data_IF_017085932136
#
_entry.id   IF_017085932136
#
_cell.length_a   1.000
_cell.length_b   1.000
_cell.length_c   1.000
_cell.angle_alpha   90.00
_cell.angle_beta   90.00
_cell.angle_gamma   90.00
#
_symmetry.space_group_name_H-M   'P 1'
#
loop_
_entity.id
_entity.type
_entity.pdbx_description
1 polymer ?
#
# COMPACT_ATOMS: atom_id res chain seq x y z
N UNK A 1 -6.64 -21.10 -33.44
CA UNK A 1 -5.54 -21.11 -32.76
C UNK A 1 -6.06 -20.01 -31.24
N UNK A 2 -6.38 -20.87 -30.26
CA UNK A 2 -6.54 -20.11 -28.97
C UNK A 2 -5.45 -18.64 -28.56
N UNK A 3 -5.64 -17.90 -28.46
CA UNK A 3 -4.64 -16.76 -27.94
C UNK A 3 -4.52 -17.07 -26.52
N UNK A 4 -3.40 -17.31 -25.99
CA UNK A 4 -3.06 -17.84 -24.34
C UNK A 4 -2.81 -16.21 -24.36
N UNK A 5 -3.51 -15.84 -23.18
CA UNK A 5 -3.38 -14.83 -22.65
C UNK A 5 -2.28 -15.06 -21.57
N UNK A 6 -0.74 -14.32 -21.91
CA UNK A 6 0.41 -14.00 -21.22
C UNK A 6 -0.04 -13.45 -19.81
N UNK A 7 -0.45 -13.90 -18.29
CA UNK A 7 -0.03 -13.41 -17.86
C UNK A 7 1.15 -12.91 -16.96
N UNK A 8 1.90 -11.84 -17.06
CA UNK A 8 2.78 -11.57 -16.83
C UNK A 8 3.14 -11.27 -15.41
N UNK A 9 3.00 -11.76 -14.79
CA UNK A 9 3.32 -11.54 -12.90
C UNK A 9 4.64 -11.45 -12.85
N UNK A 10 4.51 -9.78 -12.68
CA UNK A 10 5.77 -9.07 -12.35
C UNK A 10 6.32 -9.00 -11.04
N UNK A 11 6.70 -9.58 -10.76
CA UNK A 11 7.51 -9.42 -9.51
C UNK A 11 8.08 -8.12 -9.27
N UNK A 12 7.40 -7.29 -8.50
CA UNK A 12 7.98 -6.11 -8.22
C UNK A 12 8.19 -6.36 -6.67
N UNK A 13 9.69 -5.94 -5.96
CA UNK A 13 9.89 -5.99 -4.94
C UNK A 13 10.18 -4.60 -4.41
N UNK A 14 9.11 -4.57 -3.50
CA UNK A 14 9.23 -2.66 -2.72
C UNK A 14 9.83 -2.93 -1.57
N UNK A 15 10.40 -2.16 -1.37
CA UNK A 15 11.16 -1.73 -0.27
C UNK A 15 10.81 -0.43 0.61
N UNK A 16 10.19 0.00 1.61
CA UNK A 16 9.26 0.53 2.27
C UNK A 16 9.82 1.13 3.96
N UNK A 17 9.90 2.28 3.99
CA UNK A 17 10.63 2.53 5.26
C UNK A 17 9.66 3.69 5.48
N UNK A 18 8.91 3.27 7.00
CA UNK A 18 7.19 3.52 6.97
C UNK A 18 8.04 4.03 8.78
N UNK A 19 7.62 5.38 8.86
CA UNK A 19 8.11 6.03 10.57
C UNK A 19 6.39 6.18 10.90
N UNK A 20 6.39 5.66 12.18
CA UNK A 20 5.09 5.87 12.65
C UNK A 20 5.29 7.21 13.77
N UNK A 21 4.40 8.49 13.72
CA UNK A 21 4.10 9.08 14.76
C UNK A 21 3.09 8.60 15.61
N UNK A 22 2.73 7.61 16.20
CA UNK A 22 1.91 7.57 17.16
C UNK A 22 2.06 8.28 18.52
N UNK A 23 0.83 9.28 18.41
CA UNK A 23 0.59 9.67 20.04
C UNK A 23 -0.64 8.83 20.86
N UNK A 24 -0.03 7.90 21.51
CA UNK A 24 -1.63 7.60 22.41
C UNK A 24 -1.64 9.51 23.18
N UNK A 25 -2.69 9.59 23.68
CA UNK A 25 -3.93 7.98 23.92
C UNK A 25 -5.01 8.57 23.01
N UNK A 26 -5.22 8.79 21.96
CA UNK A 26 -6.27 9.15 21.29
C UNK A 26 -6.77 8.32 19.91
N UNK A 27 -6.29 6.85 20.14
CA UNK A 27 -6.47 6.00 18.85
C UNK A 27 -6.52 6.26 17.87
N UNK A 28 -5.32 7.57 17.52
CA UNK A 28 -5.37 7.94 16.16
C UNK A 28 -3.52 7.78 15.98
N UNK A 29 -3.26 7.86 15.11
CA UNK A 29 -1.66 7.62 14.44
C UNK A 29 -1.70 7.80 13.05
N UNK A 30 -0.30 8.57 12.62
CA UNK A 30 0.28 9.15 10.96
C UNK A 30 1.57 8.38 10.97
N UNK A 31 1.19 7.70 9.72
CA UNK A 31 2.74 7.06 8.92
C UNK A 31 3.19 8.01 8.36
N UNK A 32 4.66 7.71 7.64
CA UNK A 32 5.01 8.29 6.59
C UNK A 32 5.89 7.28 6.04
N UNK A 33 5.56 6.76 4.95
CA UNK A 33 6.21 5.32 3.73
C UNK A 33 6.76 6.22 2.79
N UNK A 34 8.37 5.76 2.89
CA UNK A 34 9.13 5.74 1.18
C UNK A 34 8.69 4.37 0.66
N UNK A 35 8.22 3.84 -0.46
CA UNK A 35 8.36 2.99 -0.71
C UNK A 35 8.78 3.36 -2.44
N UNK A 36 9.68 1.73 -2.55
CA UNK A 36 10.65 1.69 -3.79
C UNK A 36 10.21 0.88 -4.50
N UNK A 37 9.14 0.85 -5.76
CA UNK A 37 9.55 -0.09 -6.85
C UNK A 37 10.14 -0.98 -7.39
N UNK A 38 10.57 -1.93 -7.56
CA UNK A 38 11.73 -2.01 -8.35
C UNK A 38 11.44 -3.28 -9.32
N UNK A 39 11.22 -2.94 -10.70
CA UNK A 39 11.48 -3.98 -11.74
C UNK A 39 12.22 -4.67 -12.00
N UNK A 40 12.87 -5.96 -12.82
CA UNK A 40 13.73 -6.67 -13.13
C UNK A 40 15.01 -5.90 -13.54
N UNK A 41 14.54 -4.26 -14.05
CA UNK A 41 15.73 -4.27 -14.62
C UNK A 41 15.84 -2.65 -13.50
N UNK A 42 15.58 -2.03 -12.94
CA UNK A 42 15.76 -1.29 -11.75
C UNK A 42 14.63 -0.88 -11.02
N UNK A 43 14.43 0.56 -10.59
CA UNK A 43 13.62 1.33 -10.05
C UNK A 43 12.69 1.58 -10.97
N UNK A 44 11.45 0.97 -10.74
CA UNK A 44 10.23 1.27 -11.94
C UNK A 44 9.84 2.40 -11.18
N UNK A 45 8.97 2.84 -9.51
CA UNK A 45 8.41 3.78 -9.37
C UNK A 45 9.26 3.84 -7.58
N UNK A 46 9.07 5.15 -7.20
CA UNK A 46 8.87 5.51 -5.96
C UNK A 46 8.05 6.48 -5.50
N UNK A 47 7.13 5.75 -4.28
CA UNK A 47 6.18 6.36 -3.63
C UNK A 47 6.32 6.97 -2.20
N UNK A 48 6.06 8.28 -1.96
CA UNK A 48 6.06 8.68 -0.94
C UNK A 48 4.52 9.08 -0.43
N UNK A 49 4.23 8.12 0.94
CA UNK A 49 2.96 7.87 1.18
C UNK A 49 3.12 8.73 2.78
N UNK A 50 1.46 9.02 3.14
CA UNK A 50 1.14 9.42 4.40
C UNK A 50 0.07 8.22 4.71
N UNK A 51 0.19 8.02 5.98
CA UNK A 51 -1.43 6.86 6.37
C UNK A 51 -1.58 7.66 7.49
N UNK A 52 -3.23 8.27 7.47
CA UNK A 52 -3.29 8.70 8.94
C UNK A 52 -4.48 7.29 8.76
N UNK A 53 -4.35 6.89 10.56
CA UNK A 53 -5.59 6.08 10.74
C UNK A 53 -5.76 5.93 12.30
N UNK A 54 -7.32 5.51 12.66
CA UNK A 54 -7.35 5.51 13.74
C UNK A 54 -8.10 4.48 14.14
N UNK A 55 -7.80 3.80 15.40
CA UNK A 55 -8.63 2.53 16.20
C UNK A 55 -9.83 2.81 16.16
N UNK A 56 -10.53 2.10 15.83
CA UNK A 56 -12.38 1.84 16.57
C UNK A 56 -12.14 0.78 17.64
N UNK A 57 -12.76 0.87 18.43
CA UNK A 57 -12.87 -0.08 20.08
C UNK A 57 -13.04 -1.84 18.85
N UNK A 58 -11.62 -2.35 19.72
CA UNK A 58 -11.51 -3.57 19.33
C UNK A 58 -10.64 -3.55 18.41
N UNK A 59 -10.36 -4.63 17.21
CA UNK A 59 -9.12 -4.56 16.14
C UNK A 59 -9.44 -4.28 14.80
N UNK A 60 -10.24 -3.40 14.95
CA UNK A 60 -10.33 -2.36 13.40
C UNK A 60 -9.78 -0.58 13.62
N UNK A 61 -8.81 -0.69 12.66
CA UNK A 61 -8.48 0.65 12.02
C UNK A 61 -9.53 1.09 10.59
N UNK A 62 -9.54 2.79 10.92
CA UNK A 62 -9.93 3.27 9.57
C UNK A 62 -8.64 3.93 9.09
N UNK A 63 -8.25 4.12 8.19
CA UNK A 63 -7.48 4.84 7.47
C UNK A 63 -7.49 5.25 5.92
N UNK A 64 -6.86 6.57 5.88
CA UNK A 64 -6.25 7.16 4.79
C UNK A 64 -5.33 7.31 4.31
N UNK A 65 -4.56 6.66 3.46
CA UNK A 65 -3.11 6.55 2.98
C UNK A 65 -3.07 7.00 1.58
N UNK A 66 -2.91 8.13 1.43
CA UNK A 66 -2.43 9.41 0.03
C UNK A 66 -1.43 9.29 -0.18
N UNK A 67 -0.62 8.86 -1.51
CA UNK A 67 0.43 8.51 -1.86
C UNK A 67 0.91 9.42 -3.57
N UNK A 68 2.33 9.61 -3.52
CA UNK A 68 2.48 10.06 -4.86
C UNK A 68 3.70 9.56 -5.43
N UNK A 69 3.23 9.02 -6.36
CA UNK A 69 4.68 8.08 -7.39
C UNK A 69 4.76 8.77 -8.75
N UNK A 70 5.95 8.49 -8.59
CA UNK A 70 6.86 9.20 -9.57
C UNK A 70 7.73 8.36 -9.92
N UNK A 71 7.68 8.27 -11.81
CA UNK A 71 8.47 7.13 -12.46
C UNK A 71 8.73 8.17 -13.98
N UNK A 72 10.07 7.77 -14.55
CA UNK A 72 10.57 8.62 -15.76
C UNK A 72 9.44 9.27 -16.83
N UNK A 73 9.32 10.55 -16.34
CA UNK A 73 7.81 10.70 -17.36
C UNK A 73 6.07 10.76 -16.72
N UNK A 74 5.97 9.89 -15.60
CA UNK A 74 4.60 9.80 -15.32
C UNK A 74 4.91 10.23 -13.76
N UNK A 75 3.53 10.15 -13.58
CA UNK A 75 3.19 10.99 -11.81
C UNK A 75 2.04 10.42 -11.81
N UNK A 76 1.58 9.82 -10.59
CA UNK A 76 0.37 8.58 -9.67
C UNK A 76 -0.18 9.71 -8.44
N UNK A 77 -1.21 9.53 -8.31
CA UNK A 77 -1.61 10.22 -7.18
C UNK A 77 -2.99 9.28 -6.48
N UNK A 78 -2.53 8.56 -5.59
CA UNK A 78 -3.89 7.69 -5.13
C UNK A 78 -4.07 8.31 -3.72
N UNK A 79 -5.45 8.05 -3.68
CA UNK A 79 -5.86 8.85 -1.97
C UNK A 79 -6.85 7.34 -1.56
N UNK A 80 -6.73 6.68 -1.41
CA UNK A 80 -7.68 4.68 -0.80
C UNK A 80 -7.36 5.55 0.53
N UNK A 81 -9.02 5.01 0.81
CA UNK A 81 -9.76 5.08 2.32
C UNK A 81 -9.28 3.32 2.68
N UNK A 82 -9.11 3.15 3.58
CA UNK A 82 -8.59 1.50 4.15
C UNK A 82 -9.19 1.14 5.58
N UNK A 83 -9.81 0.03 5.36
CA UNK A 83 -9.98 -0.99 6.95
C UNK A 83 -8.93 -1.73 6.87
N UNK A 84 -8.49 -1.68 8.44
CA UNK A 84 -7.81 -2.76 8.58
C UNK A 84 -7.99 -3.53 9.98
N UNK A 85 -8.04 -4.90 9.93
CA UNK A 85 -8.39 -5.46 10.91
C UNK A 85 -7.12 -6.12 11.74
N UNK A 86 -6.49 -6.04 12.52
CA UNK A 86 -5.41 -6.40 13.38
C UNK A 86 -5.62 -7.40 14.30
N UNK A 87 -4.80 -8.94 14.10
CA UNK A 87 -4.75 -9.63 15.16
C UNK A 87 -3.40 -9.76 15.75
N UNK A 88 -3.29 -9.93 16.98
CA UNK A 88 -2.21 -10.15 17.96
C UNK A 88 -2.35 -11.53 18.09
N UNK A 89 -1.22 -12.14 18.75
CA UNK A 89 -1.12 -13.54 18.53
C UNK A 89 -1.17 -13.69 20.04
N UNK A 90 -1.04 -12.49 21.32
CA UNK A 90 -1.27 -12.50 22.46
C UNK A 90 -1.57 -10.60 22.90
N UNK A 91 -1.92 -10.72 24.17
CA UNK A 91 -2.15 -9.16 24.88
C UNK A 91 -0.64 -8.73 24.65
N UNK A 92 0.31 -9.16 25.07
CA UNK A 92 1.91 -8.55 25.14
C UNK A 92 2.90 -9.17 24.22
N UNK A 93 2.17 -9.76 22.67
CA UNK A 93 2.93 -10.41 21.53
C UNK A 93 3.33 -9.02 20.71
N UNK A 94 4.18 -8.94 20.28
CA UNK A 94 5.30 -7.75 19.47
C UNK A 94 4.57 -8.12 17.98
N UNK A 95 4.18 -9.63 17.57
CA UNK A 95 3.68 -10.36 16.59
C UNK A 95 2.51 -9.97 16.14
N UNK A 96 1.78 -9.27 15.18
CA UNK A 96 0.60 -9.51 14.27
C UNK A 96 0.63 -9.72 13.01
N UNK A 97 -0.81 -9.99 13.10
CA UNK A 97 -1.23 -9.90 11.75
C UNK A 97 -2.44 -9.27 11.27
N UNK A 98 -2.46 -8.63 9.61
CA UNK A 98 -3.65 -7.95 9.57
C UNK A 98 -4.22 -8.02 8.32
N UNK A 99 -5.84 -7.86 8.08
CA UNK A 99 -6.43 -7.72 6.80
C UNK A 99 -6.72 -6.68 6.92
N UNK A 100 -6.17 -5.80 5.28
CA UNK A 100 -6.83 -4.85 5.05
C UNK A 100 -7.25 -4.92 3.77
N UNK A 101 -8.57 -3.94 3.61
CA UNK A 101 -9.10 -3.59 1.92
C UNK A 101 -9.07 -2.29 2.13
N UNK A 102 -9.23 -1.53 0.98
CA UNK A 102 -9.71 -0.33 0.32
C UNK A 102 -9.47 0.22 -0.64
N UNK A 103 -10.25 1.44 -0.41
CA UNK A 103 -10.62 1.91 -2.13
C UNK A 103 -10.37 3.51 -2.43
N UNK A 104 -10.54 3.82 -3.53
CA UNK A 104 -10.43 5.50 -3.73
C UNK A 104 -10.52 5.90 -5.32
N UNK A 105 -9.66 6.76 -5.19
CA UNK A 105 -9.42 7.38 -6.60
C UNK A 105 -7.89 7.46 -6.50
N UNK A 106 -7.51 7.21 -8.11
CA UNK A 106 -6.05 7.26 -8.85
C UNK A 106 -5.88 8.03 -9.84
N UNK A 107 -5.30 9.24 -9.73
CA UNK A 107 -4.52 9.96 -10.79
C UNK A 107 -3.58 9.95 -11.36
N UNK A 108 -3.87 9.48 -12.85
CA UNK A 108 -2.47 9.11 -13.31
C UNK A 108 -1.96 9.80 -14.39
N UNK A 109 -1.08 10.17 -14.62
CA UNK A 109 -0.42 11.40 -15.80
C UNK A 109 0.99 10.76 -16.48
N UNK A 110 0.77 10.43 -17.31
CA UNK A 110 2.30 10.46 -17.97
C UNK A 110 1.84 11.18 -19.77
N UNK A 111 2.86 11.49 -20.04
CA UNK A 111 3.27 11.66 -21.75
C UNK A 111 1.93 12.00 -22.56
N UNK A 112 1.38 13.29 -22.26
CA UNK A 112 -0.26 12.94 -22.93
C UNK A 112 -1.17 12.08 -22.76
N UNK A 113 -1.31 11.33 -21.78
CA UNK A 113 -2.28 10.69 -20.83
C UNK A 113 -2.67 11.36 -19.69
N UNK A 114 -3.56 11.60 -19.53
CA UNK A 114 -4.02 12.06 -17.88
C UNK A 114 -5.64 11.16 -17.60
N UNK A 115 -5.38 10.05 -16.62
CA UNK A 115 -6.72 9.39 -15.94
C UNK A 115 -7.17 9.86 -14.88
N UNK A 116 -8.39 9.62 -14.27
CA UNK A 116 -9.03 9.75 -12.90
C UNK A 116 -9.82 8.55 -13.01
N UNK A 117 -9.29 7.14 -12.21
CA UNK A 117 -9.32 6.07 -12.18
C UNK A 117 -10.11 5.50 -10.66
N UNK A 118 -11.41 4.91 -10.33
CA UNK A 118 -11.63 3.93 -9.23
C UNK A 118 -10.38 3.22 -8.93
N UNK A 119 -10.06 3.47 -7.80
CA UNK A 119 -8.79 2.43 -7.61
C UNK A 119 -9.20 1.56 -6.04
N UNK A 120 -8.98 0.14 -5.90
CA UNK A 120 -9.17 -0.66 -4.96
C UNK A 120 -7.61 -1.17 -4.16
N UNK A 121 -7.91 -1.68 -3.48
CA UNK A 121 -6.64 -2.03 -2.66
C UNK A 121 -7.06 -3.15 -1.46
N UNK A 122 -6.25 -4.20 -1.41
CA UNK A 122 -6.47 -4.97 -0.58
C UNK A 122 -5.01 -6.10 0.18
N UNK A 123 -5.02 -6.48 1.22
CA UNK A 123 -4.13 -7.52 1.20
C UNK A 123 -4.02 -8.00 2.42
N UNK A 124 -2.83 -8.71 2.85
CA UNK A 124 -2.84 -8.76 4.35
C UNK A 124 -0.81 -8.26 4.79
N UNK A 125 -0.98 -8.18 6.10
CA UNK A 125 0.26 -7.64 6.55
C UNK A 125 0.69 -8.71 8.00
N UNK A 126 1.89 -8.84 8.17
CA UNK A 126 2.07 -9.45 9.15
C UNK A 126 3.84 -8.79 9.95
N UNK A 127 4.10 -9.06 10.88
CA UNK A 127 5.11 -8.48 11.52
C UNK A 127 5.50 -9.14 12.86
N UNK A 128 6.67 -9.15 13.46
CA UNK A 128 7.63 -9.24 14.87
C UNK A 128 8.30 -8.32 15.06
N UNK A 129 7.82 -7.72 16.36
CA UNK A 129 8.56 -6.67 16.43
C UNK A 129 8.44 -5.55 16.10
N UNK A 130 9.41 -5.28 15.41
CA UNK A 130 10.14 -4.07 14.66
C UNK A 130 9.70 -4.32 12.99
N UNK A 131 9.95 -5.45 12.67
CA UNK A 131 9.76 -6.16 11.40
C UNK A 131 8.55 -6.60 10.92
N UNK A 132 8.38 -5.92 9.88
CA UNK A 132 6.87 -6.41 8.55
C UNK A 132 6.80 -6.55 7.70
N UNK A 133 6.20 -7.25 7.09
CA UNK A 133 6.00 -8.31 5.59
C UNK A 133 4.58 -7.91 5.16
N UNK A 134 4.72 -6.64 4.16
CA UNK A 134 2.59 -6.76 3.44
C UNK A 134 3.15 -7.03 2.12
N UNK A 135 1.77 -8.11 1.82
CA UNK A 135 1.61 -9.02 0.36
C UNK A 135 0.19 -7.61 -0.42
N UNK A 136 0.52 -6.30 -0.64
CA UNK A 136 -0.69 -5.88 -0.83
C UNK A 136 -1.21 -6.21 -2.72
N UNK A 137 -2.27 -6.15 -3.07
CA UNK A 137 -3.16 -6.47 -4.39
C UNK A 137 -3.63 -5.20 -4.55
N UNK A 138 -3.56 -4.71 -5.78
CA UNK A 138 -4.14 -2.78 -6.30
C UNK A 138 -4.47 -3.32 -7.79
N UNK A 139 -5.98 -2.37 -7.73
CA UNK A 139 -6.32 -2.39 -9.09
C UNK A 139 -6.84 -1.12 -9.42
N UNK A 140 -6.79 -0.40 -10.37
CA UNK A 140 -7.45 0.92 -11.09
C UNK A 140 -8.19 0.75 -12.15
N UNK A 141 -9.11 0.95 -12.26
CA UNK A 141 -10.27 0.35 -13.45
C UNK A 141 -10.11 2.15 -14.25
N UNK A 142 -9.65 1.38 -15.46
CA UNK A 142 -8.95 2.47 -16.67
C UNK A 142 -10.05 2.57 -17.71
N UNK A 143 -9.97 3.45 -18.69
CA UNK A 143 -11.03 3.45 -19.74
C UNK A 143 -10.47 2.01 -20.73
N UNK A 144 -9.50 1.70 -20.59
CA UNK A 144 -9.14 0.23 -21.56
C UNK A 144 -8.70 -0.67 -20.69
N UNK A 145 -9.80 -0.55 -19.58
CA UNK A 145 -9.28 -2.65 -19.13
C UNK A 145 -8.69 -2.22 -17.46
N UNK A 146 -8.48 -3.24 -16.56
CA UNK A 146 -8.16 -2.71 -15.14
C UNK A 146 -6.45 -3.02 -14.91
N UNK A 147 -5.58 -2.06 -14.56
CA UNK A 147 -4.36 -2.38 -14.62
C UNK A 147 -4.55 -2.63 -13.05
N UNK A 148 -3.59 -4.08 -12.78
CA UNK A 148 -3.91 -4.77 -11.50
C UNK A 148 -2.69 -5.13 -11.09
N UNK A 149 -2.10 -5.12 -10.28
CA UNK A 149 -0.55 -4.83 -9.49
C UNK A 149 -0.87 -6.11 -8.49
N UNK A 150 0.29 -6.83 -8.12
CA UNK A 150 1.00 -7.32 -6.97
C UNK A 150 2.05 -7.00 -6.43
N UNK A 151 2.05 -6.97 -5.19
CA UNK A 151 3.49 -6.40 -4.47
C UNK A 151 3.24 -6.99 -3.10
N UNK A 152 4.76 -6.91 -3.02
CA UNK A 152 5.42 -7.60 -1.80
C UNK A 152 6.33 -6.79 -1.05
N UNK A 153 6.27 -6.36 0.06
CA UNK A 153 6.70 -4.95 0.60
C UNK A 153 7.36 -5.52 2.23
N UNK A 154 8.75 -5.63 2.51
CA UNK A 154 9.28 -5.70 4.04
C UNK A 154 9.94 -4.59 4.05
N UNK A 155 9.94 -4.31 5.83
CA UNK A 155 10.43 -3.26 6.34
C UNK A 155 10.45 -3.14 7.64
N UNK A 156 10.86 -2.21 8.72
CA UNK A 156 11.20 -1.76 9.58
C UNK A 156 10.02 -0.71 10.29
N UNK A 157 9.56 -0.46 11.10
CA UNK A 157 9.13 0.40 11.87
C UNK A 157 10.27 1.13 13.02
N UNK A 158 10.06 2.11 12.96
CA UNK A 158 11.12 3.36 13.59
C UNK A 158 10.34 3.85 14.33
N UNK A 159 10.30 3.64 15.59
CA UNK A 159 9.25 4.13 16.58
C UNK A 159 10.32 5.27 17.33
N UNK A 160 10.05 6.61 17.98
CA UNK A 160 10.62 7.13 18.69
C UNK A 160 10.25 7.88 20.06
#
# INVERSE_FOLDING_TARGET
>A
MPRRKIVLFLLVLSVSATFCLASEPSGAGVTVGVTVDVAPFGVDQVFLSLQGFYFLPGTVSLGIKPSVGFNDGAVMVRVPIVVNQRYRLSADSSAFFSLFVGGGIEYYASNGVRDVSPYFTGGVSGGIGRFFLDVPVSSALRDKGSDTDFGVTAGVLIEF
#
